data_IF_186976710547
#
_entry.id   IF_186976710547
#
_cell.length_a   1.000
_cell.length_b   1.000
_cell.length_c   1.000
_cell.angle_alpha   90.00
_cell.angle_beta   90.00
_cell.angle_gamma   90.00
#
_symmetry.space_group_name_H-M   'P 1'
#
loop_
_entity.id
_entity.type
_entity.pdbx_description
1 polymer ?
#
# COMPACT_ATOMS: atom_id res chain seq x y z
N UNK A 1 -25.63 21.49 23.43
CA UNK A 1 -26.10 20.53 22.32
C UNK A 1 -24.57 20.28 21.48
N UNK A 2 -23.94 19.06 22.15
CA UNK A 2 -22.67 19.70 21.02
C UNK A 2 -22.70 18.71 19.81
N UNK A 3 -22.65 19.24 18.76
CA UNK A 3 -22.75 19.09 17.56
C UNK A 3 -21.41 17.67 16.85
N UNK A 4 -21.92 16.55 17.52
CA UNK A 4 -20.91 15.70 17.00
C UNK A 4 -20.33 16.27 15.74
N UNK A 5 -18.69 16.35 15.75
CA UNK A 5 -18.27 16.57 14.29
C UNK A 5 -18.53 15.53 13.88
N UNK A 6 -19.39 15.66 12.67
CA UNK A 6 -19.26 14.39 11.44
C UNK A 6 -18.31 13.97 11.14
N UNK A 7 -17.72 12.62 11.33
CA UNK A 7 -15.86 12.34 10.67
C UNK A 7 -16.49 12.62 8.91
N UNK A 8 -15.34 13.15 8.38
CA UNK A 8 -15.65 13.25 6.61
C UNK A 8 -16.08 11.85 6.76
N UNK A 9 -17.21 11.76 5.35
CA UNK A 9 -17.16 10.48 4.88
C UNK A 9 -16.31 9.67 4.29
N UNK A 10 -16.48 8.51 4.40
CA UNK A 10 -15.31 7.30 3.67
C UNK A 10 -16.07 7.50 2.41
N UNK A 11 -15.00 7.17 1.65
CA UNK A 11 -15.50 7.00 0.02
C UNK A 11 -15.70 5.63 -0.30
N UNK A 12 -16.70 4.58 0.77
CA UNK A 12 -17.41 3.63 0.41
C UNK A 12 -18.67 3.98 0.49
N UNK A 13 -19.25 3.35 -0.84
CA UNK A 13 -20.85 3.17 -0.73
C UNK A 13 -21.19 1.98 0.26
N UNK A 14 -22.26 2.32 0.85
CA UNK A 14 -23.03 1.23 1.85
C UNK A 14 -23.64 0.25 1.04
N UNK A 15 -23.73 -1.17 1.45
CA UNK A 15 -22.67 -1.32 3.20
C UNK A 15 -21.34 -1.70 3.27
N UNK A 16 -20.21 -1.22 2.18
CA UNK A 16 -19.33 -2.04 1.81
C UNK A 16 -18.36 -1.46 2.82
N UNK A 17 -18.71 -0.69 3.60
CA UNK A 17 -17.25 0.04 4.99
C UNK A 17 -16.14 -1.37 5.49
N UNK A 18 -14.71 -0.34 4.73
CA UNK A 18 -13.36 -0.98 5.22
C UNK A 18 -12.91 -0.70 6.10
N UNK A 19 -13.88 0.01 7.31
CA UNK A 19 -13.11 0.34 8.36
C UNK A 19 -12.38 1.73 8.83
N UNK A 20 -12.07 2.38 7.30
CA UNK A 20 -10.78 3.26 7.55
C UNK A 20 -12.10 4.30 6.98
N UNK A 21 -11.34 5.21 7.67
CA UNK A 21 -11.62 7.05 7.50
C UNK A 21 -10.94 7.37 6.19
N UNK A 22 -11.97 8.92 6.40
CA UNK A 22 -11.52 9.24 5.16
C UNK A 22 -9.85 9.52 4.70
N UNK A 23 -9.09 10.01 5.89
CA UNK A 23 -7.95 10.53 6.07
C UNK A 23 -7.19 9.39 5.95
N UNK A 24 -7.49 7.94 6.44
CA UNK A 24 -6.76 6.71 6.09
C UNK A 24 -6.40 6.69 4.79
N UNK A 25 -7.56 6.40 3.90
CA UNK A 25 -7.92 5.97 2.67
C UNK A 25 -7.29 7.29 2.02
N UNK A 26 -7.47 8.40 1.87
CA UNK A 26 -6.36 9.56 1.16
C UNK A 26 -4.86 9.10 1.49
N UNK A 27 -4.48 9.10 2.72
CA UNK A 27 -3.31 8.64 3.11
C UNK A 27 -2.50 7.62 2.57
N UNK A 28 -3.41 6.34 2.03
CA UNK A 28 -2.74 5.41 1.46
C UNK A 28 -2.77 5.59 -0.06
N UNK A 29 -3.60 6.04 -0.53
CA UNK A 29 -3.61 7.00 -2.00
C UNK A 29 -2.76 7.32 -2.28
N UNK A 30 -2.39 8.49 -1.77
CA UNK A 30 -1.44 9.70 -2.16
C UNK A 30 -0.34 9.04 -2.08
N UNK A 31 0.32 8.71 -0.58
CA UNK A 31 1.72 7.91 -0.35
C UNK A 31 1.76 6.88 -1.69
N UNK A 32 1.09 6.04 -1.86
CA UNK A 32 1.46 5.25 -3.45
C UNK A 32 1.63 5.76 -4.38
N UNK A 33 0.98 7.09 -4.66
CA UNK A 33 0.98 7.43 -5.93
C UNK A 33 2.29 8.09 -6.23
N UNK A 34 2.86 9.01 -4.78
CA UNK A 34 4.00 9.59 -4.77
C UNK A 34 5.16 8.87 -4.88
N UNK A 35 5.23 7.59 -4.45
CA UNK A 35 6.26 6.98 -4.61
C UNK A 35 6.18 6.22 -5.87
N UNK A 36 4.66 5.77 -6.64
CA UNK A 36 4.81 5.50 -7.90
C UNK A 36 5.45 6.68 -8.46
N UNK A 37 5.17 7.90 -8.81
CA UNK A 37 5.92 8.86 -9.21
C UNK A 37 7.14 8.92 -9.19
N UNK A 38 7.79 9.16 -7.98
CA UNK A 38 9.43 8.93 -7.64
C UNK A 38 9.52 7.71 -8.72
N UNK A 39 9.34 6.60 -8.37
CA UNK A 39 9.44 5.18 -9.80
C UNK A 39 9.51 5.91 -11.16
N UNK A 40 8.42 6.45 -11.37
CA UNK A 40 8.12 6.82 -12.76
C UNK A 40 9.35 7.72 -13.58
N UNK A 41 9.79 8.58 -12.28
CA UNK A 41 10.72 9.75 -13.01
C UNK A 41 12.42 9.80 -12.33
N UNK A 42 12.18 8.04 -12.15
CA UNK A 42 13.89 7.97 -11.97
C UNK A 42 14.52 8.33 -10.39
N UNK A 43 13.30 8.85 -9.98
CA UNK A 43 13.74 8.84 -8.49
C UNK A 43 13.44 7.85 -7.29
N UNK A 44 13.07 6.81 -7.69
CA UNK A 44 13.47 5.91 -6.74
C UNK A 44 14.59 4.81 -6.54
N UNK A 45 15.10 4.70 -5.20
CA UNK A 45 16.43 4.36 -4.78
C UNK A 45 16.32 2.90 -5.00
N UNK A 46 17.33 2.52 -5.82
CA UNK A 46 17.57 1.10 -5.60
C UNK A 46 19.09 0.45 -5.24
N UNK A 47 18.97 -0.94 -5.22
CA UNK A 47 20.71 -1.47 -4.62
C UNK A 47 21.48 -0.53 -5.66
N UNK A 48 21.35 0.01 -6.75
CA UNK A 48 22.53 0.16 -7.22
C UNK A 48 22.72 1.90 -7.66
N UNK A 49 21.58 2.53 -7.13
CA UNK A 49 21.41 4.32 -6.55
C UNK A 49 20.03 4.19 -7.45
N UNK A 50 20.00 4.43 -8.90
CA UNK A 50 18.67 5.07 -9.16
C UNK A 50 18.09 3.68 -10.09
N UNK A 51 16.45 3.33 -9.89
CA UNK A 51 15.84 2.50 -10.82
C UNK A 51 15.38 3.24 -11.93
N UNK A 52 15.68 2.89 -13.43
CA UNK A 52 15.36 3.38 -14.51
C UNK A 52 13.81 3.97 -14.76
N UNK A 53 13.25 5.18 -15.32
CA UNK A 53 12.02 5.89 -15.27
C UNK A 53 11.21 4.97 -16.23
N UNK A 54 10.56 4.97 -15.49
CA UNK A 54 9.19 3.82 -16.13
C UNK A 54 8.42 4.94 -16.93
N UNK A 55 8.65 4.21 -18.52
CA UNK A 55 7.67 5.22 -19.53
C UNK A 55 5.82 5.28 -19.29
N UNK A 56 5.45 4.17 -18.34
CA UNK A 56 3.72 4.63 -17.86
C UNK A 56 3.95 3.33 -16.53
N UNK A 57 3.71 4.76 -15.67
CA UNK A 57 2.91 4.09 -14.32
C UNK A 57 1.38 4.83 -13.87
N UNK A 58 0.51 3.98 -14.09
CA UNK A 58 -0.74 3.93 -14.13
C UNK A 58 -0.76 4.79 -12.43
N UNK A 59 -1.85 6.03 -12.44
CA UNK A 59 -2.46 6.81 -11.22
C UNK A 59 -3.19 5.50 -10.39
N UNK A 60 -3.36 5.39 -9.73
CA UNK A 60 -4.02 4.38 -8.31
C UNK A 60 -5.65 5.04 -7.66
N UNK A 61 -6.60 4.78 -7.96
CA UNK A 61 -7.20 5.31 -7.30
C UNK A 61 -7.58 4.12 -6.15
N UNK A 62 -8.40 4.70 -5.29
CA UNK A 62 -8.59 3.97 -3.64
C UNK A 62 -10.32 3.29 -3.89
N UNK A 63 -9.91 1.81 -4.43
CA UNK A 63 -11.11 0.96 -4.42
C UNK A 63 -11.73 0.38 -2.90
N UNK A 64 -12.65 1.25 -2.44
CA UNK A 64 -12.81 0.80 -0.96
C UNK A 64 -13.73 -0.02 -0.70
N UNK A 65 -14.70 -0.45 -1.71
CA UNK A 65 -15.95 -1.29 -1.77
C UNK A 65 -15.73 -2.53 -2.09
N UNK A 66 -14.56 -2.48 -2.59
CA UNK A 66 -14.13 -3.71 -3.52
C UNK A 66 -13.02 -4.45 -2.75
N UNK A 67 -11.51 -3.72 -2.43
CA UNK A 67 -10.20 -4.33 -2.22
C UNK A 67 -10.22 -4.14 -0.76
N UNK A 68 -10.92 -2.26 -0.07
CA UNK A 68 -11.14 -2.41 0.87
C UNK A 68 -11.83 -3.04 1.98
N UNK A 69 -12.85 -3.15 2.01
CA UNK A 69 -13.82 -4.43 2.65
C UNK A 69 -12.76 -5.76 2.63
N UNK A 70 -13.21 -6.31 1.68
CA UNK A 70 -12.08 -7.57 1.43
C UNK A 70 -10.85 -7.62 2.49
N UNK A 71 -9.86 -6.21 2.14
CA UNK A 71 -8.44 -6.54 3.49
C UNK A 71 -9.41 -6.49 4.37
N UNK A 72 -10.62 -6.23 4.62
CA UNK A 72 -10.91 -5.98 6.39
C UNK A 72 -11.26 -7.40 6.69
N UNK A 73 -12.08 -7.72 5.91
CA UNK A 73 -12.49 -9.30 5.79
C UNK A 73 -11.61 -10.61 6.57
N UNK A 74 -10.20 -10.13 5.87
CA UNK A 74 -9.18 -11.33 5.69
C UNK A 74 -8.51 -10.91 6.71
N UNK A 75 -8.23 -9.82 7.04
CA UNK A 75 -7.75 -9.22 8.08
C UNK A 75 -7.59 -9.88 9.55
N UNK A 76 -6.73 -10.69 10.00
CA UNK A 76 -7.05 -11.46 11.37
C UNK A 76 -5.25 -11.77 11.93
N UNK A 77 -5.09 -10.92 13.09
CA UNK A 77 -3.77 -11.29 13.72
C UNK A 77 -3.41 -12.39 14.25
N UNK A 78 -4.68 -13.43 14.34
CA UNK A 78 -3.58 -14.60 14.62
C UNK A 78 -3.63 -15.39 13.52
N UNK A 79 -3.56 -15.47 12.00
CA UNK A 79 -2.91 -15.89 11.17
C UNK A 79 -1.95 -15.36 10.48
N UNK A 80 -0.99 -16.30 10.13
CA UNK A 80 0.01 -15.78 9.44
C UNK A 80 -0.07 -15.82 8.04
N UNK A 81 -0.93 -15.67 7.58
CA UNK A 81 -0.79 -15.20 5.78
C UNK A 81 -2.33 -15.06 5.54
N UNK A 82 -2.73 -14.21 4.53
CA UNK A 82 -3.75 -13.71 3.92
C UNK A 82 -4.32 -13.82 2.91
N UNK A 83 -5.22 -14.36 1.98
CA UNK A 83 -5.46 -14.71 1.24
C UNK A 83 -6.00 -13.62 0.18
N UNK A 84 -5.31 -13.22 -0.90
CA UNK A 84 -5.90 -12.17 -2.11
C UNK A 84 -6.97 -12.67 -2.49
N UNK A 85 -8.03 -11.34 -3.49
CA UNK A 85 -8.76 -12.07 -4.08
C UNK A 85 -8.05 -11.94 -5.50
N UNK A 86 -8.76 -13.08 -6.17
CA UNK A 86 -8.82 -13.61 -7.67
C UNK A 86 -7.97 -12.88 -8.26
N UNK A 87 -6.81 -12.28 -8.87
CA UNK A 87 -6.20 -11.41 -9.41
C UNK A 87 -5.89 -10.35 -9.22
N UNK A 88 -5.60 -10.11 -7.74
CA UNK A 88 -5.01 -9.44 -6.77
C UNK A 88 -4.17 -9.76 -5.97
N UNK A 89 -3.06 -8.86 -5.82
CA UNK A 89 -1.78 -8.65 -4.67
C UNK A 89 -2.21 -8.66 -3.80
N UNK A 90 -1.86 -8.86 -2.47
CA UNK A 90 -1.71 -8.44 -1.02
C UNK A 90 -0.21 -8.17 0.15
N UNK A 91 -0.45 -7.10 0.25
CA UNK A 91 0.94 -6.74 0.89
C UNK A 91 -0.01 -6.58 2.38
N UNK A 92 0.89 -6.82 3.54
CA UNK A 92 0.35 -6.32 4.81
C UNK A 92 1.79 -6.26 5.67
N UNK A 93 1.31 -5.51 6.99
CA UNK A 93 2.55 -4.78 8.28
C UNK A 93 1.73 -4.68 9.02
N UNK A 94 2.13 -5.77 10.39
CA UNK A 94 1.44 -5.95 11.60
C UNK A 94 2.64 -4.93 12.33
N UNK A 95 2.08 -4.77 13.74
CA UNK A 95 2.54 -3.86 14.79
C UNK A 95 2.31 -4.46 15.97
N UNK A 96 2.93 -5.13 16.74
CA UNK A 96 2.87 -5.31 18.31
C UNK A 96 2.85 -4.40 18.94
N UNK A 97 1.76 -3.45 18.76
CA UNK A 97 1.40 -2.36 19.96
C UNK A 97 -0.06 -1.88 19.78
N UNK A 98 -1.03 -2.21 20.49
CA UNK A 98 -2.12 -2.04 20.53
C UNK A 98 -2.55 -0.10 20.61
N UNK A 99 -1.29 0.82 21.18
CA UNK A 99 -1.70 2.87 21.09
C UNK A 99 -1.06 2.85 20.17
N UNK A 100 -0.21 2.09 19.05
CA UNK A 100 -0.14 3.07 17.70
C UNK A 100 -1.23 3.60 17.31
N UNK A 101 -0.94 4.79 16.31
CA UNK A 101 -1.79 5.55 15.64
C UNK A 101 -1.90 4.73 14.52
N UNK A 102 -3.11 4.73 13.98
CA UNK A 102 -3.88 3.87 12.81
C UNK A 102 -2.82 4.78 11.00
N UNK A 103 -2.95 6.00 11.13
CA UNK A 103 -2.24 6.59 10.29
C UNK A 103 -0.39 6.30 10.01
N UNK A 104 0.19 6.47 11.51
CA UNK A 104 1.52 6.07 11.26
C UNK A 104 1.81 5.08 11.13
N UNK A 105 1.17 4.26 11.86
CA UNK A 105 1.29 2.39 11.02
C UNK A 105 1.27 2.16 9.91
N UNK A 106 0.07 2.59 9.24
CA UNK A 106 -0.42 2.73 7.46
C UNK A 106 0.65 3.81 6.92
N UNK A 107 1.34 4.68 7.25
CA UNK A 107 2.73 5.24 7.00
C UNK A 107 3.65 4.68 6.82
N UNK A 108 4.58 3.88 8.09
CA UNK A 108 5.02 2.48 8.19
C UNK A 108 5.17 1.70 7.26
N UNK A 109 3.88 1.02 7.02
CA UNK A 109 3.81 0.03 6.60
C UNK A 109 4.21 0.09 4.63
N UNK A 110 3.31 1.22 4.03
CA UNK A 110 3.57 2.02 2.87
C UNK A 110 5.25 2.14 2.29
N UNK A 111 5.62 2.69 3.25
CA UNK A 111 6.90 3.11 3.77
C UNK A 111 8.20 2.26 3.64
N UNK A 112 7.85 1.33 4.47
CA UNK A 112 8.57 -0.08 4.81
C UNK A 112 8.36 -1.25 3.74
N UNK A 113 7.22 -1.40 2.52
CA UNK A 113 7.36 -1.76 1.42
C UNK A 113 8.28 -0.86 0.36
N UNK A 114 8.01 -0.02 -0.07
CA UNK A 114 8.89 0.93 -0.55
C UNK A 114 10.63 0.71 -0.63
N UNK A 115 10.71 1.00 0.69
CA UNK A 115 11.98 0.25 1.08
C UNK A 115 12.33 -0.89 0.81
N UNK A 116 12.09 -1.80 0.15
CA UNK A 116 12.40 -3.22 -0.31
C UNK A 116 12.85 -2.89 -1.92
N UNK A 117 12.54 -1.50 -2.52
CA UNK A 117 13.18 -1.37 -4.12
C UNK A 117 15.29 -1.23 -3.74
N UNK A 118 15.39 -0.38 -2.42
CA UNK A 118 17.09 -0.41 -2.09
C UNK A 118 17.48 -1.58 -2.02
N UNK A 119 16.75 -2.94 -1.83
CA UNK A 119 17.44 -4.09 -2.00
C UNK A 119 17.33 -4.99 -3.27
N UNK A 120 17.11 -4.43 -4.21
CA UNK A 120 16.79 -4.92 -5.55
C UNK A 120 17.60 -4.26 -6.57
N UNK A 121 18.16 -4.72 -7.58
CA UNK A 121 18.10 -4.07 -8.94
C UNK A 121 17.17 -4.08 -9.67
N UNK A 122 16.54 -3.32 -9.92
CA UNK A 122 15.81 -3.18 -11.47
C UNK A 122 16.27 -2.73 -12.67
N UNK A 123 16.24 -3.80 -13.28
CA UNK A 123 16.60 -3.59 -14.82
C UNK A 123 16.05 -2.82 -15.68
N UNK A 124 16.59 -2.18 -16.55
CA UNK A 124 15.72 -1.64 -17.88
C UNK A 124 14.24 -2.33 -18.66
N UNK A 125 14.50 -3.22 -18.14
CA UNK A 125 13.40 -3.85 -18.58
C UNK A 125 12.25 -4.10 -17.60
N UNK A 126 12.29 -4.14 -16.26
CA UNK A 126 11.79 -4.41 -15.64
C UNK A 126 10.79 -5.43 -14.96
N UNK A 127 11.92 -6.55 -15.19
CA UNK A 127 11.44 -7.87 -15.22
C UNK A 127 11.18 -8.04 -13.62
N UNK A 128 10.06 -9.29 -13.63
CA UNK A 128 10.03 -9.48 -12.63
C UNK A 128 11.31 -10.95 -12.02
N UNK A 129 12.04 -10.84 -11.13
CA UNK A 129 12.50 -11.83 -10.68
C UNK A 129 13.20 -12.46 -9.75
N UNK A 130 13.48 -13.43 -9.43
CA UNK A 130 13.16 -14.24 -8.33
C UNK A 130 13.95 -13.37 -7.08
N UNK A 131 15.16 -12.47 -7.44
CA UNK A 131 15.34 -11.43 -6.29
C UNK A 131 13.75 -10.25 -5.94
N UNK A 132 13.63 -9.69 -6.91
CA UNK A 132 12.40 -8.88 -6.54
C UNK A 132 11.66 -9.52 -5.73
N UNK A 133 11.01 -11.59 -6.41
CA UNK A 133 10.19 -11.78 -5.25
C UNK A 133 10.69 -12.36 -4.27
N UNK A 134 12.24 -12.52 -3.63
CA UNK A 134 12.70 -12.48 -2.40
C UNK A 134 12.72 -11.51 -1.53
N UNK A 135 13.48 -10.28 -1.78
CA UNK A 135 13.46 -8.81 -1.16
C UNK A 135 12.52 -8.07 -1.52
N UNK A 136 11.62 -7.98 -2.36
CA UNK A 136 11.04 -6.80 -2.78
C UNK A 136 9.24 -7.19 -3.05
N UNK A 137 8.76 -8.36 -2.30
CA UNK A 137 7.55 -8.88 -2.79
C UNK A 137 6.58 -7.36 -2.63
N UNK A 138 6.77 -6.92 -1.28
CA UNK A 138 5.58 -6.19 -1.31
C UNK A 138 5.48 -4.85 -2.24
N UNK A 139 6.92 -4.33 -2.44
CA UNK A 139 6.93 -3.51 -3.52
C UNK A 139 6.58 -3.69 -4.57
N UNK A 140 6.64 -5.02 -5.19
CA UNK A 140 6.77 -5.64 -6.49
C UNK A 140 5.15 -6.14 -6.75
N UNK A 141 4.51 -6.00 -6.01
CA UNK A 141 2.94 -6.47 -5.65
C UNK A 141 1.80 -5.33 -6.51
#
# INVERSE_FOLDING_TARGET
MIVAATLPATKCTQPNDDGMTLDLQTTAQNMLNYYRRALATGWGTDKNGYAPPAKQINKLTYDCDTLGSHAKLVMNCNVPVYTPLPGNSLSYYKVDNPFASHKDVLTEAITSWWKQLEKVDVDKEAKFTNELKTNASDFAN
#
